data_IF_723399668662
#
_entry.id   IF_723399668662
#
_cell.length_a   1.000
_cell.length_b   1.000
_cell.length_c   1.000
_cell.angle_alpha   90.00
_cell.angle_beta   90.00
_cell.angle_gamma   90.00
#
_symmetry.space_group_name_H-M   'P 1'
#
loop_
_entity.id
_entity.type
_entity.pdbx_description
1 polymer ?
#
# COMPACT_ATOMS: atom_id res chain seq x y z
N UNK A 1 -3.25 32.85 0.13
CA UNK A 1 -3.39 31.66 0.59
C UNK A 1 -4.03 31.02 -0.21
N UNK A 2 -2.69 30.05 -0.85
CA UNK A 2 -3.08 29.31 -2.22
C UNK A 2 -4.13 27.69 -2.04
N UNK A 3 -4.47 27.51 -2.78
CA UNK A 3 -5.48 26.48 -2.62
C UNK A 3 -4.87 24.83 -1.92
N UNK A 4 -3.80 24.83 -1.41
CA UNK A 4 -2.74 23.85 -0.81
C UNK A 4 -2.71 24.32 0.79
N UNK A 5 -2.82 25.52 0.99
CA UNK A 5 -2.55 26.42 2.23
C UNK A 5 -3.70 26.10 3.08
N UNK A 6 -5.15 26.59 2.21
CA UNK A 6 -6.29 26.17 3.01
C UNK A 6 -6.68 24.75 2.76
N UNK A 7 -6.11 24.07 2.50
CA UNK A 7 -6.28 22.57 2.88
C UNK A 7 -5.13 21.80 3.98
N UNK A 8 -4.08 22.25 4.16
CA UNK A 8 -3.15 22.15 4.98
C UNK A 8 -3.65 23.14 6.37
N UNK A 9 -4.68 24.05 6.24
CA UNK A 9 -5.16 24.87 7.02
C UNK A 9 -6.29 24.58 7.59
N UNK A 10 -6.76 23.65 6.82
CA UNK A 10 -8.32 22.74 7.16
C UNK A 10 -8.03 21.21 7.75
N UNK A 11 -6.71 20.52 7.81
CA UNK A 11 -6.22 19.17 7.89
C UNK A 11 -5.73 19.89 9.80
N UNK A 12 -5.05 21.17 9.77
CA UNK A 12 -5.07 21.51 11.46
C UNK A 12 -5.90 21.59 12.13
N UNK A 13 -6.90 22.03 11.31
CA UNK A 13 -8.96 22.67 12.42
C UNK A 13 -9.11 21.35 12.51
N UNK A 14 -9.24 20.12 11.60
CA UNK A 14 -10.27 18.98 11.71
C UNK A 14 -9.63 17.92 11.99
N UNK A 15 -8.57 17.69 11.64
CA UNK A 15 -7.97 16.05 11.70
C UNK A 15 -8.08 15.83 13.31
N UNK A 16 -8.06 14.62 13.80
CA UNK A 16 -7.51 14.06 14.87
C UNK A 16 -6.20 14.76 15.72
N UNK A 17 -5.81 15.00 16.79
CA UNK A 17 -4.55 14.87 17.05
C UNK A 17 -3.73 14.70 16.91
N UNK A 18 -3.65 12.99 16.96
CA UNK A 18 -2.85 12.39 16.23
C UNK A 18 -2.72 11.77 15.18
N UNK A 19 -3.71 12.60 14.09
CA UNK A 19 -3.34 12.23 12.51
C UNK A 19 -1.67 13.35 12.06
N UNK A 20 -1.65 13.02 10.98
CA UNK A 20 -0.19 13.32 10.61
C UNK A 20 -0.68 14.13 9.40
N UNK A 21 -0.11 15.34 9.76
CA UNK A 21 -0.71 16.66 8.69
C UNK A 21 0.26 16.76 7.45
N UNK A 22 -0.11 17.25 6.40
CA UNK A 22 0.58 17.38 5.05
C UNK A 22 1.70 18.57 5.61
N UNK A 23 1.58 19.51 6.15
CA UNK A 23 2.13 20.68 6.52
C UNK A 23 3.34 20.06 7.21
N UNK A 24 3.48 19.06 7.94
CA UNK A 24 3.85 18.72 9.38
C UNK A 24 5.01 17.51 8.85
N UNK A 25 5.01 17.33 7.40
CA UNK A 25 5.84 16.49 6.62
C UNK A 25 7.32 16.54 7.01
N UNK A 26 8.21 15.34 7.29
CA UNK A 26 9.63 15.30 7.20
C UNK A 26 10.18 15.39 5.56
N UNK A 27 8.90 15.34 4.60
CA UNK A 27 9.29 15.95 4.11
C UNK A 27 10.11 14.24 2.26
N UNK A 28 10.60 15.14 1.75
CA UNK A 28 11.01 14.20 0.81
C UNK A 28 12.71 13.59 0.63
N UNK A 29 13.23 12.96 0.20
CA UNK A 29 14.63 12.84 0.10
C UNK A 29 14.99 13.94 -0.66
N UNK A 30 14.93 14.19 -2.34
CA UNK A 30 14.96 14.89 -2.80
C UNK A 30 14.03 16.07 -2.45
N UNK A 31 14.51 17.93 -2.38
CA UNK A 31 14.11 18.88 -2.52
C UNK A 31 13.41 19.24 -3.76
N UNK A 32 12.03 19.30 -3.54
CA UNK A 32 10.96 19.67 -4.78
C UNK A 32 10.13 21.27 -4.61
N UNK A 33 10.07 22.00 -4.94
CA UNK A 33 9.13 23.12 -4.95
C UNK A 33 7.86 22.65 -4.57
N UNK A 34 7.11 23.38 -3.59
CA UNK A 34 5.76 23.04 -3.63
C UNK A 34 4.92 23.39 -4.35
N UNK A 35 3.91 22.19 -4.20
CA UNK A 35 2.67 22.41 -5.31
C UNK A 35 1.91 23.17 -4.83
N UNK A 36 1.37 24.60 -5.66
CA UNK A 36 0.24 25.56 -5.43
C UNK A 36 -1.21 24.94 -4.82
N UNK A 37 -1.47 23.47 -5.54
CA UNK A 37 -2.81 23.25 -5.58
C UNK A 37 -3.09 21.62 -4.37
N UNK A 38 -1.93 21.05 -4.31
CA UNK A 38 -2.18 19.96 -3.64
C UNK A 38 -1.24 19.78 -2.89
N UNK A 39 -1.71 19.27 -2.08
CA UNK A 39 -0.71 18.94 -0.22
C UNK A 39 0.37 17.64 -1.14
N UNK A 40 1.23 17.40 -0.08
CA UNK A 40 2.38 16.24 -0.63
C UNK A 40 2.15 14.94 -0.34
N UNK A 41 0.80 14.57 0.35
CA UNK A 41 0.21 13.58 -0.05
C UNK A 41 -0.75 13.17 -1.30
N UNK A 42 -1.24 14.10 -1.74
CA UNK A 42 -1.80 14.30 -2.77
C UNK A 42 -1.43 14.08 -3.78
N UNK A 43 0.21 14.59 -3.88
CA UNK A 43 0.89 14.15 -5.13
C UNK A 43 1.63 13.20 -4.55
N UNK A 44 1.96 12.54 -3.47
CA UNK A 44 2.39 10.59 -3.71
C UNK A 44 1.31 9.58 -4.20
N UNK A 45 0.43 9.89 -3.86
CA UNK A 45 -0.83 9.28 -4.60
C UNK A 45 -0.94 9.58 -6.14
N UNK A 46 -1.04 10.52 -6.76
CA UNK A 46 -0.80 11.12 -8.06
C UNK A 46 0.39 10.20 -8.47
N UNK A 47 1.49 9.71 -8.06
CA UNK A 47 2.61 9.71 -8.65
C UNK A 47 2.91 8.30 -8.55
N UNK A 48 1.89 7.46 -7.31
CA UNK A 48 2.22 6.32 -6.78
C UNK A 48 0.87 5.60 -8.77
N UNK A 49 -0.70 6.67 -8.76
CA UNK A 49 -1.29 6.01 -9.44
C UNK A 49 -1.19 6.08 -10.78
N UNK A 50 0.27 7.03 -11.43
CA UNK A 50 0.49 7.27 -12.99
C UNK A 50 1.71 6.27 -13.29
N UNK A 51 2.31 5.25 -12.21
CA UNK A 51 3.28 4.81 -12.05
C UNK A 51 3.13 3.43 -13.16
N UNK A 52 4.33 2.88 -13.77
CA UNK A 52 4.14 1.71 -14.21
C UNK A 52 4.15 0.64 -13.56
N UNK A 53 4.29 0.18 -12.41
CA UNK A 53 4.67 -0.53 -11.60
C UNK A 53 2.63 -0.30 -11.04
N UNK A 54 2.17 0.60 -11.26
CA UNK A 54 0.78 0.01 -10.31
C UNK A 54 -0.25 0.17 -11.59
N UNK A 55 -0.01 0.22 -13.15
CA UNK A 55 -0.42 0.04 -14.19
C UNK A 55 -0.35 -2.17 -14.15
N UNK A 56 0.74 -2.39 -13.76
CA UNK A 56 1.15 -3.80 -14.08
C UNK A 56 0.43 -4.60 -12.62
N UNK A 57 -0.28 -3.88 -11.90
CA UNK A 57 -1.02 -4.89 -11.09
C UNK A 57 -2.43 -5.53 -11.37
N UNK A 58 -2.73 -4.60 -12.58
CA UNK A 58 -4.15 -5.10 -13.60
C UNK A 58 -3.75 -6.29 -13.99
N UNK A 59 -2.68 -6.88 -14.25
CA UNK A 59 -2.19 -8.23 -14.87
C UNK A 59 -1.38 -8.75 -13.71
N UNK A 60 -0.95 -9.08 -12.57
CA UNK A 60 -0.73 -9.69 -11.49
C UNK A 60 -2.23 -10.23 -10.70
N UNK A 61 -1.96 -11.59 -10.51
CA UNK A 61 -3.19 -12.41 -9.94
C UNK A 61 -3.24 -12.22 -8.46
N UNK A 62 -4.28 -12.28 -8.15
CA UNK A 62 -4.44 -12.29 -6.35
C UNK A 62 -4.85 -13.58 -6.17
N UNK A 63 -3.94 -14.20 -5.60
CA UNK A 63 -4.15 -15.85 -5.02
C UNK A 63 -4.72 -16.75 -6.27
N UNK A 64 -5.56 -16.85 -6.61
CA UNK A 64 -6.13 -17.58 -8.08
C UNK A 64 -5.75 -17.18 -9.35
N UNK A 65 -5.37 -18.75 -10.18
CA UNK A 65 -5.09 -18.50 -11.82
C UNK A 65 -6.31 -18.99 -12.35
N UNK A 66 -7.15 -18.43 -12.74
CA UNK A 66 -8.35 -18.59 -13.93
C UNK A 66 -7.80 -18.18 -15.52
N UNK A 67 -7.36 -18.62 -16.27
CA UNK A 67 -7.07 -17.77 -17.58
C UNK A 67 -8.45 -17.52 -18.19
N UNK A 68 -9.76 -18.28 -17.97
CA UNK A 68 -10.82 -17.97 -18.38
C UNK A 68 -12.26 -17.62 -18.01
N UNK A 69 -11.90 -16.74 -16.67
CA UNK A 69 -12.55 -16.33 -15.71
C UNK A 69 -12.61 -15.40 -15.59
N UNK A 70 -12.71 -13.87 -16.12
CA UNK A 70 -12.72 -12.56 -16.31
C UNK A 70 -12.96 -11.86 -14.87
N UNK A 71 -13.65 -12.62 -13.85
CA UNK A 71 -14.12 -12.86 -12.00
C UNK A 71 -13.50 -12.28 -11.03
N UNK A 72 -12.51 -13.50 -11.19
CA UNK A 72 -11.02 -13.28 -10.17
C UNK A 72 -10.54 -12.19 -10.05
N UNK A 73 -9.83 -11.89 -9.42
CA UNK A 73 -9.42 -10.61 -8.61
C UNK A 73 -7.97 -10.49 -8.98
N UNK A 74 -7.58 -9.64 -9.45
CA UNK A 74 -6.44 -8.96 -9.54
C UNK A 74 -5.76 -8.20 -8.21
N UNK A 75 -4.23 -8.01 -8.57
CA UNK A 75 -3.78 -6.71 -7.31
C UNK A 75 -3.93 -5.42 -7.33
N UNK A 76 -4.42 -5.26 -8.80
CA UNK A 76 -5.58 -4.17 -9.00
C UNK A 76 -6.27 -3.98 -7.97
N UNK A 77 -7.33 -4.92 -8.33
CA UNK A 77 -8.97 -4.85 -7.49
C UNK A 77 -8.46 -4.75 -6.14
N UNK A 78 -8.02 -5.96 -5.45
CA UNK A 78 -7.16 -5.84 -4.33
C UNK A 78 -6.92 -4.56 -3.72
N UNK A 79 -6.08 -3.90 -4.05
CA UNK A 79 -5.70 -2.81 -4.28
C UNK A 79 -6.37 -1.42 -3.88
N UNK A 80 -7.39 -1.38 -4.93
CA UNK A 80 -8.57 -0.25 -4.74
C UNK A 80 -9.52 -0.87 -3.77
N UNK A 81 -9.81 -1.87 -3.37
CA UNK A 81 -10.86 -2.40 -2.01
C UNK A 81 -10.02 -2.10 -1.29
N UNK A 82 -8.60 -2.50 -1.09
CA UNK A 82 -7.83 -2.10 0.30
C UNK A 82 -7.93 -0.14 0.51
N UNK A 83 -7.56 0.28 -0.34
CA UNK A 83 -7.99 1.89 -0.79
C UNK A 83 -9.05 2.01 -0.04
N UNK A 84 -9.94 1.76 -0.43
CA UNK A 84 -11.78 2.07 -0.03
C UNK A 84 -11.67 1.80 1.74
N UNK A 85 -11.62 0.71 2.04
CA UNK A 85 -11.62 0.48 3.82
C UNK A 85 -10.80 1.26 4.58
N UNK A 86 -9.66 1.35 3.97
CA UNK A 86 -8.58 2.03 4.43
C UNK A 86 -8.56 3.56 4.78
N UNK A 87 -9.05 4.13 3.99
CA UNK A 87 -9.58 5.77 3.78
C UNK A 87 -11.17 5.80 4.20
N UNK A 88 -12.24 4.58 4.60
CA UNK A 88 -13.46 4.89 5.74
C UNK A 88 -12.83 4.47 6.91
N UNK A 89 -11.68 4.04 7.21
CA UNK A 89 -11.02 3.68 8.75
C UNK A 89 -10.42 5.38 8.87
N UNK A 90 -9.89 5.52 8.17
CA UNK A 90 -9.61 7.45 8.10
C UNK A 90 -9.89 8.06 8.69
N UNK A 91 -11.37 8.13 7.53
CA UNK A 91 -11.66 9.58 7.66
C UNK A 91 -13.20 9.27 9.50
N UNK A 92 -13.81 8.02 9.55
CA UNK A 92 -14.46 7.56 11.00
C UNK A 92 -13.38 7.80 12.08
N UNK A 93 -11.80 7.98 11.88
CA UNK A 93 -11.12 8.64 12.70
C UNK A 93 -10.44 9.73 12.90
N UNK A 94 -11.11 10.88 11.76
CA UNK A 94 -10.19 11.97 11.41
C UNK A 94 -8.74 12.06 11.43
N UNK A 95 -8.16 10.41 10.25
CA UNK A 95 -7.05 10.71 10.11
C UNK A 95 -6.84 11.36 8.72
N UNK A 96 -5.50 11.77 8.53
CA UNK A 96 -4.93 11.78 6.94
C UNK A 96 -5.35 10.97 5.40
N UNK A 97 -6.48 10.99 5.25
CA UNK A 97 -6.96 10.11 3.65
C UNK A 97 -6.26 9.75 3.11
N UNK A 98 -5.57 11.02 2.37
CA UNK A 98 -4.70 11.20 1.39
C UNK A 98 -3.50 10.34 1.49
N UNK A 99 -2.92 10.70 2.81
CA UNK A 99 -1.98 9.80 3.12
C UNK A 99 -1.99 8.16 3.20
N UNK A 100 -3.22 7.97 3.74
CA UNK A 100 -3.60 6.66 4.50
C UNK A 100 -4.11 5.59 2.53
N UNK A 101 -4.59 6.54 1.86
CA UNK A 101 -4.73 6.49 -0.04
C UNK A 101 -3.25 6.30 -0.36
N UNK A 102 -2.49 7.11 -0.21
CA UNK A 102 -1.14 6.71 -1.02
C UNK A 102 -0.39 5.54 -0.55
N UNK A 103 -0.03 4.97 0.89
CA UNK A 103 0.02 4.24 1.50
C UNK A 103 -0.61 2.66 0.98
N UNK A 104 -1.59 2.96 0.75
CA UNK A 104 -2.96 1.43 0.03
C UNK A 104 -2.17 1.53 -1.09
N UNK A 105 -2.00 2.05 -2.02
CA UNK A 105 -2.22 2.31 -3.47
C UNK A 105 -0.66 1.72 -4.06
N UNK A 106 -0.04 2.11 -2.76
CA UNK A 106 1.48 1.53 -3.28
C UNK A 106 2.49 -0.16 -2.50
N UNK A 107 1.50 -0.34 -1.49
CA UNK A 107 1.77 -1.36 -0.48
C UNK A 107 2.37 -2.40 -1.18
N UNK A 108 1.42 -2.79 -2.24
CA UNK A 108 1.37 -3.79 -3.01
C UNK A 108 2.64 -3.91 -4.44
N UNK A 109 2.53 -2.67 -4.78
CA UNK A 109 3.71 -2.57 -6.40
C UNK A 109 4.63 -3.67 -6.43
N UNK A 110 5.50 -4.34 -4.84
CA UNK A 110 6.77 -4.86 -5.49
C UNK A 110 6.20 -6.69 -5.04
N UNK A 111 5.16 -7.42 -4.96
CA UNK A 111 4.68 -8.16 -5.09
C UNK A 111 5.05 -9.02 -6.76
N UNK A 112 5.87 -10.02 -6.45
CA UNK A 112 5.83 -11.05 -7.93
C UNK A 112 4.71 -11.45 -8.44
N UNK A 113 5.00 -11.97 -10.14
CA UNK A 113 4.22 -12.65 -10.56
C UNK A 113 3.29 -14.17 -9.33
N UNK A 114 2.79 -14.08 -9.75
CA UNK A 114 2.27 -15.61 -8.74
C UNK A 114 2.39 -15.48 -7.43
N UNK A 115 2.12 -14.05 -6.55
CA UNK A 115 1.33 -13.40 -5.30
C UNK A 115 2.52 -14.47 -4.55
N UNK A 116 2.29 -14.79 -3.63
CA UNK A 116 3.11 -15.28 -2.72
C UNK A 116 3.77 -16.83 -2.75
N UNK A 117 3.54 -17.31 -3.98
CA UNK A 117 4.27 -18.71 -4.68
C UNK A 117 5.09 -17.50 -5.29
N UNK A 118 5.52 -16.76 -5.69
CA UNK A 118 6.13 -16.36 -7.00
C UNK A 118 7.34 -15.91 -5.83
N UNK A 119 7.11 -14.86 -4.79
CA UNK A 119 7.92 -14.51 -3.68
C UNK A 119 8.56 -15.70 -2.67
N UNK A 120 7.77 -16.65 -2.46
CA UNK A 120 8.36 -17.83 -1.96
C UNK A 120 9.42 -17.83 -3.10
N UNK A 121 9.38 -18.34 -4.72
CA UNK A 121 10.15 -19.20 -4.66
C UNK A 121 11.44 -17.66 -5.47
N UNK A 122 11.38 -16.73 -5.40
CA UNK A 122 11.85 -15.43 -5.34
C UNK A 122 13.14 -15.87 -4.50
N UNK A 123 12.53 -15.95 -2.87
CA UNK A 123 13.34 -15.75 -1.34
C UNK A 123 14.04 -17.09 -1.76
N UNK A 124 13.54 -17.86 -2.33
CA UNK A 124 14.49 -19.50 -1.94
C UNK A 124 16.00 -18.74 -2.86
N UNK A 125 15.66 -18.79 -4.29
CA UNK A 125 16.46 -18.36 -5.12
C UNK A 125 17.23 -17.55 -4.64
N UNK A 126 16.99 -16.42 -4.23
CA UNK A 126 17.88 -15.27 -3.98
C UNK A 126 18.80 -15.67 -2.76
N UNK A 127 18.62 -16.22 -1.75
CA UNK A 127 19.21 -16.99 -0.88
C UNK A 127 20.52 -17.78 -1.35
N UNK A 128 20.11 -18.42 -2.36
CA UNK A 128 20.71 -19.34 -2.81
C UNK A 128 22.98 -18.56 -3.16
N UNK A 129 22.11 -17.58 -3.97
CA UNK A 129 22.94 -16.18 -3.95
C UNK A 129 23.59 -15.37 -2.28
N UNK A 130 22.61 -14.99 -1.80
CA UNK A 130 22.66 -14.44 -0.40
C UNK A 130 22.55 -14.53 0.47
N UNK A 131 22.78 -15.62 1.28
CA UNK A 131 22.25 -16.17 2.30
C UNK A 131 21.63 -15.39 3.53
N UNK A 132 22.04 -14.37 3.72
CA UNK A 132 22.14 -13.55 4.71
C UNK A 132 20.60 -12.62 4.24
N UNK A 133 20.48 -12.72 2.85
CA UNK A 133 19.14 -11.67 2.45
C UNK A 133 18.45 -12.54 2.02
N UNK A 134 17.14 -11.91 1.64
CA UNK A 134 15.79 -12.68 1.13
C UNK A 134 14.92 -11.77 0.41
N UNK A 135 14.11 -11.99 -0.43
CA UNK A 135 13.12 -11.22 -1.18
C UNK A 135 11.61 -10.83 -0.55
N UNK A 136 11.20 -10.17 -0.74
CA UNK A 136 10.14 -9.55 0.32
C UNK A 136 9.52 -8.56 -0.91
N UNK A 137 7.82 -8.96 -1.08
CA UNK A 137 7.60 -7.46 -1.57
C UNK A 137 7.17 -6.44 -1.14
N UNK A 138 7.50 -6.06 0.04
CA UNK A 138 7.21 -4.52 0.68
C UNK A 138 8.44 -4.17 0.85
N UNK A 139 9.66 -4.87 0.67
CA UNK A 139 10.86 -4.04 0.33
C UNK A 139 10.93 -3.63 -1.04
N UNK A 140 10.91 -4.42 -2.17
CA UNK A 140 10.80 -4.35 -3.52
C UNK A 140 9.79 -3.38 -3.79
N UNK A 141 8.83 -3.02 -2.82
CA UNK A 141 7.64 -1.94 -3.14
C UNK A 141 8.40 -0.65 -3.19
N UNK A 142 9.17 -0.65 -1.43
CA UNK A 142 10.16 0.43 -1.26
C UNK A 142 11.02 0.36 -2.94
N UNK A 143 11.69 -0.09 -3.27
CA UNK A 143 12.85 -0.50 -3.85
C UNK A 143 11.86 0.19 -5.49
N UNK A 144 11.16 -0.02 -5.51
CA UNK A 144 10.12 0.47 -6.94
C UNK A 144 9.90 2.33 -6.62
N UNK A 145 9.57 2.59 -5.73
CA UNK A 145 9.68 3.53 -5.21
C UNK A 145 10.56 4.75 -4.95
N UNK A 146 11.67 4.17 -4.72
CA UNK A 146 13.00 4.42 -4.43
C UNK A 146 14.08 4.89 -5.43
N UNK A 147 13.94 3.40 -6.33
CA UNK A 147 15.34 3.35 -6.90
C UNK A 147 14.51 3.54 -8.72
N UNK A 148 13.55 2.21 -8.85
CA UNK A 148 12.96 1.30 -10.20
C UNK A 148 12.08 2.50 -11.28
N UNK A 149 11.57 2.75 -10.38
CA UNK A 149 10.14 4.07 -11.27
C UNK A 149 11.31 5.57 -11.54
N UNK A 150 11.03 5.65 -12.65
CA UNK A 150 11.46 7.38 -12.90
C UNK A 150 10.50 8.73 -13.08
N UNK A 151 10.75 10.01 -11.53
CA UNK A 151 9.93 10.80 -11.95
C UNK A 151 11.11 12.00 -12.45
N UNK A 152 10.54 12.66 -13.14
CA UNK A 152 11.02 13.72 -13.85
C UNK A 152 12.32 13.65 -14.08
N UNK A 153 13.83 13.98 -13.84
CA UNK A 153 15.04 13.82 -13.73
C UNK A 153 16.02 12.92 -13.08
N UNK A 154 15.18 11.81 -11.88
CA UNK A 154 15.43 11.48 -11.08
C UNK A 154 15.32 10.29 -10.55
N UNK A 155 15.92 8.93 -10.30
CA UNK A 155 15.80 7.92 -9.66
C UNK A 155 14.33 7.66 -8.62
N UNK A 156 13.27 6.40 -8.84
CA UNK A 156 12.50 7.04 -7.69
C UNK A 156 11.44 7.31 -8.19
N UNK A 157 10.18 7.88 -7.66
CA UNK A 157 8.95 8.80 -7.79
C UNK A 157 9.10 10.01 -6.11
N UNK A 158 10.52 9.65 -5.52
CA UNK A 158 10.25 10.32 -4.62
C UNK A 158 9.87 11.00 -3.57
N UNK A 159 8.73 9.70 -3.00
CA UNK A 159 7.61 10.07 -1.75
C UNK A 159 8.02 10.63 -0.82
N UNK A 160 6.83 11.18 -0.12
CA UNK A 160 7.28 11.52 1.16
C UNK A 160 7.84 10.51 2.19
N UNK A 161 8.58 10.87 3.49
CA UNK A 161 8.70 9.98 4.12
C UNK A 161 7.92 8.90 4.80
N UNK A 162 6.68 10.08 5.59
CA UNK A 162 5.67 8.72 5.88
C UNK A 162 4.51 8.03 5.07
N UNK A 163 4.75 8.05 3.42
CA UNK A 163 4.71 7.12 2.64
C UNK A 163 5.01 5.83 2.48
N UNK A 164 6.71 5.99 2.29
CA UNK A 164 7.78 5.22 2.59
C UNK A 164 7.79 4.45 3.84
N UNK A 165 7.54 5.20 4.78
CA UNK A 165 7.28 4.49 6.30
C UNK A 165 6.09 3.58 6.41
N UNK A 166 4.97 3.61 5.56
CA UNK A 166 3.63 3.15 5.91
C UNK A 166 3.47 1.75 5.01
N UNK A 167 4.43 2.31 3.08
CA UNK A 167 4.88 1.02 2.36
C UNK A 167 6.13 0.11 3.35
N UNK A 168 6.76 0.38 3.80
CA UNK A 168 7.76 -0.52 4.43
C UNK A 168 7.20 -1.39 5.69
N UNK A 169 6.43 -0.92 6.63
CA UNK A 169 5.46 -1.47 7.87
C UNK A 169 3.99 -1.74 7.90
N UNK A 170 3.77 -1.75 6.72
CA UNK A 170 2.15 -2.75 6.45
C UNK A 170 2.10 -3.98 7.10
N UNK A 171 2.81 -5.06 6.40
CA UNK A 171 2.73 -6.47 6.32
C UNK A 171 3.41 -6.63 7.72
N UNK A 172 2.83 -7.95 8.11
CA UNK A 172 3.15 -8.92 9.34
C UNK A 172 3.45 -10.01 8.99
N UNK A 173 3.36 -10.25 7.66
CA UNK A 173 2.88 -11.85 7.85
C UNK A 173 1.84 -12.43 8.13
N UNK A 174 1.87 -13.68 8.20
CA UNK A 174 0.73 -14.71 8.82
C UNK A 174 0.69 -14.52 10.35
N UNK A 175 0.81 -13.55 11.16
CA UNK A 175 0.94 -13.91 12.53
C UNK A 175 -0.44 -12.75 13.41
N UNK A 176 -1.34 -13.03 14.06
CA UNK A 176 -2.13 -12.32 14.20
C UNK A 176 -2.49 -10.80 14.45
N UNK A 177 -3.41 -10.55 14.12
CA UNK A 177 -3.70 -9.02 14.66
C UNK A 177 -3.33 -8.47 15.64
N UNK A 178 -3.04 -8.79 16.86
CA UNK A 178 -3.57 -8.79 18.20
C UNK A 178 -1.67 -8.95 18.51
N UNK A 179 -0.88 -9.74 17.73
CA UNK A 179 0.62 -9.75 18.44
C UNK A 179 1.14 -8.44 17.77
N UNK A 180 2.28 -8.27 18.63
CA UNK A 180 2.99 -7.15 18.63
C UNK A 180 4.35 -7.64 18.35
N UNK A 181 5.05 -6.89 17.50
CA UNK A 181 5.62 -7.50 16.64
C UNK A 181 7.18 -6.61 16.39
N UNK A 182 7.05 -5.39 17.36
CA UNK A 182 8.11 -4.35 17.63
C UNK A 182 8.06 -3.72 15.89
N UNK A 183 7.66 -4.25 14.91
CA UNK A 183 7.91 -3.32 13.71
C UNK A 183 6.47 -3.13 13.42
N UNK A 184 6.50 -1.42 13.47
CA UNK A 184 5.01 -0.90 13.28
C UNK A 184 5.58 0.54 12.48
N UNK A 185 4.57 0.40 11.36
CA UNK A 185 4.05 2.26 10.93
C UNK A 185 4.34 2.80 12.15
N UNK A 186 4.92 3.88 11.76
CA UNK A 186 5.52 5.56 12.66
C UNK A 186 3.54 5.85 12.87
N UNK A 187 2.97 6.32 11.85
CA UNK A 187 1.82 6.47 11.45
C UNK A 187 1.12 6.01 11.90
N UNK A 188 -0.57 6.70 12.42
CA UNK A 188 -1.98 5.86 12.52
C UNK A 188 -2.48 5.42 11.04
N UNK A 189 -1.95 6.18 10.17
CA UNK A 189 -2.38 6.10 8.78
C UNK A 189 -1.86 4.83 7.89
N UNK A 190 -0.90 4.66 8.28
CA UNK A 190 -0.07 3.40 7.84
C UNK A 190 -0.53 2.18 9.17
N UNK A 191 -0.37 2.01 10.00
CA UNK A 191 -1.68 1.01 10.93
C UNK A 191 -2.85 0.63 10.84
N UNK A 192 -3.55 1.48 10.33
CA UNK A 192 -5.01 2.02 9.27
C UNK A 192 -4.85 1.03 7.83
N UNK A 193 -3.59 0.97 7.17
CA UNK A 193 -2.95 0.12 6.19
C UNK A 193 -3.24 -1.43 6.51
N UNK A 194 -2.62 -1.63 7.53
CA UNK A 194 -2.12 -3.36 8.27
C UNK A 194 -3.80 -4.13 8.06
N UNK A 195 -4.72 -2.88 9.08
CA UNK A 195 -6.26 -3.50 9.18
C UNK A 195 -6.78 -3.57 8.10
N UNK A 196 -6.83 -2.95 6.98
CA UNK A 196 -7.73 -2.88 5.95
C UNK A 196 -7.06 -3.82 4.91
N UNK A 197 -6.14 -3.81 4.91
CA UNK A 197 -5.23 -4.86 4.03
C UNK A 197 -5.79 -6.72 4.59
N UNK A 198 -6.00 -6.81 5.59
CA UNK A 198 -6.31 -7.67 6.31
C UNK A 198 -7.93 -7.80 6.43
N UNK A 199 -8.62 -6.99 6.33
CA UNK A 199 -10.00 -7.13 5.98
C UNK A 199 -10.26 -7.67 5.00
N UNK A 200 -9.62 -7.03 3.28
CA UNK A 200 -9.93 -6.92 2.47
C UNK A 200 -9.33 -8.76 1.93
N UNK A 201 -8.24 -8.78 2.40
CA UNK A 201 -7.57 -10.66 2.44
C UNK A 201 -8.87 -11.45 2.43
N UNK A 202 -9.15 -11.02 3.91
CA UNK A 202 -9.75 -12.55 4.24
C UNK A 202 -11.47 -12.63 3.69
N UNK A 203 -11.86 -11.24 3.34
CA UNK A 203 -13.29 -11.29 2.95
C UNK A 203 -12.94 -12.06 1.26
N UNK A 204 -12.13 -11.36 0.76
CA UNK A 204 -12.18 -11.75 -0.85
C UNK A 204 -11.54 -13.07 -1.04
N UNK A 205 -10.16 -13.91 -0.23
CA UNK A 205 -9.83 -15.40 -0.42
C UNK A 205 -11.07 -16.26 -0.38
N UNK A 206 -12.02 -15.57 0.84
CA UNK A 206 -13.69 -16.92 0.93
C UNK A 206 -14.13 -16.57 0.16
N UNK A 207 -14.67 -15.49 -1.05
CA UNK A 207 -15.32 -15.09 -2.17
C UNK A 207 -14.85 -16.11 -2.90
N UNK A 208 -13.29 -15.90 -3.11
CA UNK A 208 -13.10 -16.85 -4.50
C UNK A 208 -12.79 -18.38 -4.14
N UNK A 209 -12.68 -18.57 -3.18
CA UNK A 209 -12.54 -19.64 -2.74
C UNK A 209 -14.08 -20.31 -3.04
N UNK A 210 -14.82 -19.47 -2.64
CA UNK A 210 -16.30 -20.36 -2.70
C UNK A 210 -16.79 -20.35 -4.25
N UNK A 211 -16.56 -19.00 -5.06
CA UNK A 211 -16.52 -19.25 -6.07
C UNK A 211 -15.57 -20.06 -7.06
N UNK A 212 -14.82 -20.75 -6.77
CA UNK A 212 -13.43 -21.83 -7.00
C UNK A 212 -13.97 -23.16 -6.70
N UNK A 213 -15.56 -23.04 -5.66
CA UNK A 213 -16.07 -24.29 -5.33
C UNK A 213 -14.71 -25.35 -4.42
N UNK A 214 -14.02 -24.65 -3.96
CA UNK A 214 -13.22 -25.04 -2.85
C UNK A 214 -13.73 -24.84 -1.40
N UNK A 215 -14.74 -24.47 -1.15
CA UNK A 215 -15.11 -23.87 0.24
C UNK A 215 -16.53 -23.87 -0.16
N UNK A 216 -17.83 -24.71 0.54
CA UNK A 216 -19.13 -24.34 0.64
C UNK A 216 -19.94 -23.28 1.74
N UNK A 217 -20.66 -22.09 1.31
CA UNK A 217 -20.91 -21.73 2.42
C UNK A 217 -21.34 -21.70 3.95
N UNK A 218 -21.56 -23.52 3.77
CA UNK A 218 -21.83 -24.13 4.39
C UNK A 218 -20.86 -24.50 5.69
N UNK A 219 -20.10 -24.15 5.24
CA UNK A 219 -18.54 -24.34 5.80
C UNK A 219 -17.76 -23.81 6.70
N UNK A 220 -18.18 -22.37 5.96
CA UNK A 220 -17.73 -21.19 6.73
C UNK A 220 -18.47 -21.07 8.04
N UNK A 221 -17.24 -20.88 9.45
CA UNK A 221 -18.00 -20.87 10.91
C UNK A 221 -19.06 -19.21 11.32
#
# INVERSE_FOLDING_TARGET
>A
MNPRERQEQWERDYLAPVAVRSSETRGRERREPDDPVRTCFQRDRDRILHSKAFRRLKHKTQVFLDPEEDHFRTRLTHTLEVAQIARTIARALRLNEDLTEAIALAHDLGHPPFGHAGEEALDSVYREFAPEAGFRHYDQSLRIVEELEVHGAGPGMNLTWEVRDGIAHHSKGRQDLATDTGVRSTTLEGKVMRIADRVAYVNHDLDDAIRAGLVRPAEVP
#
